data_IF_396378612462
#
_entry.id   IF_396378612462
#
_cell.length_a   1.000
_cell.length_b   1.000
_cell.length_c   1.000
_cell.angle_alpha   90.00
_cell.angle_beta   90.00
_cell.angle_gamma   90.00
#
_symmetry.space_group_name_H-M   'P 1'
#
loop_
_entity.id
_entity.type
_entity.pdbx_description
1 polymer ?
#
# COMPACT_ATOMS: atom_id res chain seq x y z
N UNK A 1 15.71 -5.37 -16.02
CA UNK A 1 14.67 -5.20 -16.33
C UNK A 1 13.90 -6.09 -17.69
N UNK A 2 14.63 -6.12 -18.61
CA UNK A 2 14.16 -7.12 -19.88
C UNK A 2 12.77 -7.81 -19.97
N UNK A 3 12.68 -8.82 -18.64
CA UNK A 3 11.43 -9.17 -18.56
C UNK A 3 10.43 -8.52 -18.16
N UNK A 4 10.14 -7.24 -18.10
CA UNK A 4 9.26 -6.50 -17.89
C UNK A 4 8.81 -5.38 -19.50
N UNK A 5 9.97 -5.27 -20.09
CA UNK A 5 9.85 -4.71 -21.47
C UNK A 5 9.44 -5.55 -21.99
N UNK A 6 9.51 -6.95 -21.97
CA UNK A 6 8.72 -8.23 -22.78
C UNK A 6 7.11 -7.93 -22.63
N UNK A 7 6.72 -7.90 -21.29
CA UNK A 7 5.68 -7.75 -20.87
C UNK A 7 4.73 -6.66 -21.36
N UNK A 8 5.58 -5.38 -21.15
CA UNK A 8 4.95 -4.35 -21.57
C UNK A 8 4.84 -4.04 -23.33
N UNK A 9 5.48 -4.85 -24.07
CA UNK A 9 5.67 -5.23 -25.94
C UNK A 9 4.42 -6.27 -26.05
N UNK A 10 4.47 -7.58 -25.08
CA UNK A 10 3.39 -8.38 -25.72
C UNK A 10 2.01 -7.83 -25.26
N UNK A 11 1.99 -7.23 -23.78
CA UNK A 11 0.13 -6.94 -23.83
C UNK A 11 0.21 -5.42 -23.89
N UNK A 12 0.77 -5.01 -24.21
CA UNK A 12 1.08 -3.16 -24.31
C UNK A 12 0.50 -2.32 -22.97
N UNK A 13 1.02 -2.82 -22.08
CA UNK A 13 0.72 -2.36 -21.06
C UNK A 13 1.86 -1.76 -20.07
N UNK A 14 2.07 -0.45 -19.95
CA UNK A 14 3.56 0.32 -19.01
C UNK A 14 3.29 0.17 -17.67
N UNK A 15 4.38 -0.45 -16.89
CA UNK A 15 4.39 -0.79 -15.93
C UNK A 15 4.63 0.64 -14.93
N UNK A 16 3.91 1.24 -13.94
CA UNK A 16 4.33 2.45 -13.03
C UNK A 16 5.16 2.57 -12.46
N UNK A 17 6.35 3.06 -12.31
CA UNK A 17 6.96 2.99 -11.45
C UNK A 17 7.09 3.92 -10.20
N UNK A 18 6.64 4.80 -10.67
CA UNK A 18 6.17 5.37 -9.14
C UNK A 18 5.16 5.08 -8.21
N UNK A 19 4.68 4.10 -8.46
CA UNK A 19 3.76 3.33 -8.00
C UNK A 19 4.19 1.61 -7.41
N UNK A 20 5.50 1.08 -7.94
CA UNK A 20 6.12 -0.02 -7.77
C UNK A 20 6.76 -0.29 -6.70
N UNK A 21 6.61 -0.86 -6.06
CA UNK A 21 7.69 -1.01 -4.93
C UNK A 21 8.32 -2.37 -4.72
N UNK A 22 9.52 -2.38 -3.68
CA UNK A 22 9.84 -3.97 -3.37
C UNK A 22 9.73 -3.66 -2.17
N UNK A 23 9.72 -4.68 -1.48
CA UNK A 23 9.77 -4.72 -0.09
C UNK A 23 10.93 -5.75 0.07
N UNK A 24 12.34 -6.00 0.57
CA UNK A 24 12.95 -6.92 0.75
C UNK A 24 12.48 -7.86 2.43
N UNK A 25 12.81 -9.18 2.48
CA UNK A 25 12.56 -9.74 3.68
C UNK A 25 13.46 -10.63 3.66
N UNK A 26 13.87 -10.83 5.01
CA UNK A 26 14.81 -11.62 5.34
C UNK A 26 16.49 -11.78 4.62
N UNK A 27 17.27 -10.23 3.55
CA UNK A 27 17.65 -10.46 3.17
C UNK A 27 19.05 -9.93 3.68
N UNK A 28 19.55 -10.23 5.33
CA UNK A 28 20.80 -9.66 5.87
C UNK A 28 21.97 -10.30 4.95
N UNK A 29 22.11 -11.38 4.29
CA UNK A 29 23.37 -12.17 4.12
C UNK A 29 23.74 -11.24 2.32
N UNK A 30 22.49 -10.83 1.76
CA UNK A 30 22.78 -10.35 0.55
C UNK A 30 23.01 -8.82 0.25
N UNK A 31 23.69 -8.46 -1.07
CA UNK A 31 23.92 -7.09 -1.20
C UNK A 31 22.45 -6.84 -2.29
N UNK A 32 21.60 -6.38 -1.01
CA UNK A 32 20.38 -5.85 -2.03
C UNK A 32 20.44 -4.35 -2.97
N UNK A 33 21.60 -3.75 -3.16
CA UNK A 33 22.50 -2.66 -3.76
C UNK A 33 21.85 -3.30 -5.27
N UNK A 34 22.93 -4.45 -5.11
CA UNK A 34 22.92 -5.12 -6.30
C UNK A 34 21.93 -6.01 -7.32
N UNK A 35 21.02 -6.59 -6.45
CA UNK A 35 19.71 -6.82 -6.61
C UNK A 35 19.09 -6.17 -7.07
N UNK A 36 18.71 -5.00 -6.54
CA UNK A 36 17.79 -3.67 -6.95
C UNK A 36 18.59 -2.83 -7.80
N UNK A 37 19.93 -2.51 -7.88
CA UNK A 37 20.76 -1.71 -8.84
C UNK A 37 19.88 -1.41 -10.07
N UNK A 38 19.01 -2.23 -10.77
CA UNK A 38 18.19 -2.08 -12.10
C UNK A 38 16.88 -1.74 -11.86
N UNK A 39 15.95 -2.10 -10.77
CA UNK A 39 15.05 -1.90 -10.51
C UNK A 39 14.82 0.05 -9.82
N UNK A 40 14.00 0.42 -10.57
CA UNK A 40 13.88 2.16 -10.76
C UNK A 40 13.02 2.57 -9.40
N UNK A 41 11.82 1.49 -9.26
CA UNK A 41 11.31 2.20 -7.85
C UNK A 41 11.34 2.05 -6.68
N UNK A 42 10.22 2.39 -5.54
CA UNK A 42 10.37 2.71 -4.67
C UNK A 42 11.33 1.01 -3.38
N UNK A 43 12.44 1.26 -2.98
CA UNK A 43 12.48 0.38 -1.64
C UNK A 43 11.51 0.87 -0.04
N UNK A 44 10.81 -0.44 0.14
CA UNK A 44 10.13 0.14 1.31
C UNK A 44 10.81 -1.33 2.17
N UNK A 45 10.43 -1.13 3.13
CA UNK A 45 10.23 -1.78 4.82
C UNK A 45 8.65 -2.12 4.86
N UNK A 46 8.52 -3.36 5.79
CA UNK A 46 7.14 -3.54 6.29
C UNK A 46 7.19 -2.93 7.64
N UNK A 47 5.79 -2.43 8.09
CA UNK A 47 4.36 -2.80 7.56
C UNK A 47 4.07 -1.94 6.23
N UNK A 48 3.91 -2.42 4.80
CA UNK A 48 3.60 -1.63 4.11
C UNK A 48 1.84 -1.55 3.66
N UNK A 49 1.35 -0.86 2.96
CA UNK A 49 0.05 -0.89 2.47
C UNK A 49 -0.15 -1.70 1.28
N UNK A 50 -1.77 -2.53 1.31
CA UNK A 50 -1.91 -3.06 -0.28
C UNK A 50 -3.38 -3.30 -0.20
N UNK A 51 -3.89 -2.85 -1.12
CA UNK A 51 -5.21 -2.31 -1.42
C UNK A 51 -5.89 -1.83 -0.13
N UNK A 52 -5.50 -1.14 0.38
CA UNK A 52 -6.14 -0.33 1.20
C UNK A 52 -5.77 -1.22 2.99
N UNK A 53 -4.71 -2.48 2.58
CA UNK A 53 -4.56 -3.03 4.24
C UNK A 53 -3.27 -3.15 4.60
N UNK A 54 -2.78 -2.90 5.81
CA UNK A 54 -1.29 -3.59 6.30
C UNK A 54 -1.09 -4.63 6.09
N UNK A 55 0.09 -4.67 5.32
CA UNK A 55 1.06 -6.10 5.19
C UNK A 55 2.40 -5.86 6.27
N UNK A 56 2.40 -7.13 7.23
CA UNK A 56 3.20 -7.47 8.25
C UNK A 56 3.93 -8.53 8.20
N UNK A 57 5.05 -8.80 8.61
CA UNK A 57 5.71 -9.92 8.42
C UNK A 57 5.60 -10.74 10.04
N UNK A 58 4.55 -9.90 10.91
CA UNK A 58 4.06 -10.58 12.05
C UNK A 58 2.76 -10.62 12.77
N UNK A 59 2.50 -10.82 13.27
CA UNK A 59 0.71 -10.36 13.86
C UNK A 59 0.88 -9.27 14.29
N UNK A 60 -0.30 -9.08 13.28
CA UNK A 60 -0.94 -7.86 13.22
C UNK A 60 -1.61 -6.81 14.06
N UNK A 61 -0.86 -5.91 14.66
CA UNK A 61 -1.52 -5.09 15.91
C UNK A 61 -2.54 -4.18 15.70
N UNK A 62 -3.22 -3.52 16.68
CA UNK A 62 -3.85 -2.22 16.43
C UNK A 62 -3.31 -1.18 15.82
N UNK A 63 -2.40 -1.06 15.99
CA UNK A 63 -1.57 0.28 15.68
C UNK A 63 -1.39 0.19 14.23
N UNK A 64 -1.29 -0.92 13.68
CA UNK A 64 -1.14 -0.85 12.19
C UNK A 64 -2.50 -0.52 11.59
N UNK A 65 -3.53 -0.42 12.47
CA UNK A 65 -5.16 -0.03 11.59
C UNK A 65 -5.30 1.23 11.84
N UNK A 66 -4.38 1.75 12.80
CA UNK A 66 -4.64 3.27 13.11
C UNK A 66 -5.38 4.40 11.87
N UNK A 67 -4.60 4.33 11.06
CA UNK A 67 -4.95 4.82 9.75
C UNK A 67 -6.67 4.45 8.96
N UNK A 68 -6.98 3.34 9.45
CA UNK A 68 -8.33 3.17 9.01
C UNK A 68 -9.29 3.80 10.32
N UNK A 69 -9.20 3.58 11.12
CA UNK A 69 -9.61 4.20 13.01
C UNK A 69 -9.57 5.76 12.78
N UNK A 70 -8.53 6.34 12.06
CA UNK A 70 -8.67 7.98 11.63
C UNK A 70 -9.60 8.29 10.70
N UNK A 71 -9.84 7.72 9.22
CA UNK A 71 -10.10 7.58 8.44
C UNK A 71 -11.61 7.22 8.72
N UNK A 72 -12.29 6.33 9.62
CA UNK A 72 -13.73 6.22 9.97
C UNK A 72 -14.03 6.95 11.34
N UNK A 73 -13.14 7.61 11.63
CA UNK A 73 -13.19 8.75 12.94
C UNK A 73 -13.85 10.45 12.11
N UNK A 74 -12.82 10.76 11.08
CA UNK A 74 -13.16 11.71 10.00
C UNK A 74 -14.39 11.53 9.12
N UNK A 75 -14.76 10.47 8.46
CA UNK A 75 -16.18 10.54 8.03
C UNK A 75 -17.30 10.28 9.05
N UNK A 76 -17.02 10.09 10.57
CA UNK A 76 -18.66 10.35 11.62
C UNK A 76 -18.13 12.06 12.06
N UNK A 77 -17.13 12.35 11.84
CA UNK A 77 -16.93 13.97 12.23
C UNK A 77 -17.77 14.76 11.68
N UNK A 78 -17.22 14.00 10.56
CA UNK A 78 -18.25 14.83 8.84
C UNK A 78 -20.00 14.77 9.45
N UNK A 79 -20.44 13.91 9.85
CA UNK A 79 -21.82 13.18 10.20
C UNK A 79 -22.28 14.51 11.55
N UNK A 80 -21.49 15.25 12.35
CA UNK A 80 -21.67 16.00 13.38
C UNK A 80 -22.10 17.06 12.70
N UNK A 81 -21.09 17.50 12.11
CA UNK A 81 -21.06 18.71 11.17
C UNK A 81 -21.78 19.14 10.09
N UNK A 82 -22.37 17.78 9.41
CA UNK A 82 -23.82 18.09 8.59
C UNK A 82 -24.49 17.43 8.94
N UNK A 83 -26.19 17.80 9.19
CA UNK A 83 -26.93 17.15 9.83
C UNK A 83 -27.43 16.25 9.07
N UNK A 84 -27.33 15.11 9.10
CA UNK A 84 -27.72 13.55 8.05
C UNK A 84 -28.53 13.22 8.56
N UNK A 85 -29.34 12.83 8.07
CA UNK A 85 -31.03 12.10 8.96
C UNK A 85 -30.49 10.72 9.66
N UNK A 86 -30.71 10.19 10.13
CA UNK A 86 -31.37 9.23 10.93
C UNK A 86 -31.11 7.69 9.61
N UNK A 87 -31.45 8.25 8.76
CA UNK A 87 -31.44 7.23 7.21
C UNK A 87 -29.97 7.16 6.84
N UNK A 88 -29.30 8.27 6.41
CA UNK A 88 -28.60 8.46 6.00
C UNK A 88 -27.25 7.97 7.09
N UNK A 89 -27.10 8.08 8.13
CA UNK A 89 -26.23 7.46 8.83
C UNK A 89 -26.50 5.85 9.02
N UNK A 90 -26.91 5.34 8.92
CA UNK A 90 -27.64 4.03 8.92
C UNK A 90 -27.07 2.96 7.83
N UNK A 91 -26.77 3.85 6.70
CA UNK A 91 -25.99 2.93 4.99
C UNK A 91 -24.82 3.00 5.02
N UNK A 92 -24.05 4.21 6.32
CA UNK A 92 -22.82 3.50 5.49
C UNK A 92 -21.82 3.44 7.00
#
# INVERSE_FOLDING_TARGET
LQIITLFDDAFGLRLNIEKSMITPNRCNDKNLQKILQNFGGQTTQFPIKYLGLPITLGRARLVHFQFILDRIRARLAGWKGRLISFAGRRVL
#
